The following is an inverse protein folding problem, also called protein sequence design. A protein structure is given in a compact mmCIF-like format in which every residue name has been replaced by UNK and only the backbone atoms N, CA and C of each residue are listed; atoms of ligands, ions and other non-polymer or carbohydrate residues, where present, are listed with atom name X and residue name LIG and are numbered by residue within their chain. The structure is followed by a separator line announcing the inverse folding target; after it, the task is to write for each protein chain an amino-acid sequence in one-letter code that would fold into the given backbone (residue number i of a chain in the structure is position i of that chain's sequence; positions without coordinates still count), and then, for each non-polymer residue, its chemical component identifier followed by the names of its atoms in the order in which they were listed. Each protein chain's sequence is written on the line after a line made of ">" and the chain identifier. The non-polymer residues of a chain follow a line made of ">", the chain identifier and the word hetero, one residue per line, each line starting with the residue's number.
data_IF_524986767683
#
_entry.id   IF_524986767683
#
_cell.length_a   1.000
_cell.length_b   1.000
_cell.length_c   1.000
_cell.angle_alpha   90.00
_cell.angle_beta   90.00
_cell.angle_gamma   90.00
#
_symmetry.space_group_name_H-M   'P 1'
#
loop_
_entity.id
_entity.type
_entity.pdbx_description
1 polymer ?
#
# COMPACT_ATOMS: atom_id res chain seq x y z
N UNK A 1 -8.91 -10.84 14.87
CA UNK A 1 -7.43 -10.73 14.32
C UNK A 1 -7.01 -11.02 13.46
N UNK A 2 -7.71 -11.94 13.08
CA UNK A 2 -7.26 -12.71 11.62
C UNK A 2 -8.06 -11.68 9.97
N UNK A 3 -8.97 -11.01 9.89
CA UNK A 3 -9.54 -10.06 8.85
C UNK A 3 -8.45 -9.50 8.19
N UNK A 4 -7.47 -8.35 8.85
CA UNK A 4 -6.57 -7.25 8.22
C UNK A 4 -5.94 -8.34 7.56
N UNK A 5 -5.01 -8.94 8.06
CA UNK A 5 -4.27 -9.51 7.05
C UNK A 5 -4.39 -10.57 6.20
N UNK A 6 -5.81 -10.80 6.20
CA UNK A 6 -6.51 -11.59 4.70
C UNK A 6 -6.26 -10.25 3.74
N UNK A 7 -6.85 -9.46 4.21
CA UNK A 7 -6.89 -8.04 3.24
C UNK A 7 -5.54 -7.28 2.54
N UNK A 8 -4.61 -7.30 3.55
CA UNK A 8 -3.43 -7.09 3.47
C UNK A 8 -2.96 -8.48 2.13
N UNK A 9 -2.79 -9.54 2.50
CA UNK A 9 -3.08 -10.72 1.36
C UNK A 9 -3.32 -10.34 0.61
N UNK A 10 -4.76 -10.11 0.13
CA UNK A 10 -5.33 -10.19 -0.89
C UNK A 10 -4.89 -8.55 -1.84
N UNK A 11 -4.91 -7.52 -1.82
CA UNK A 11 -4.09 -6.61 -1.83
C UNK A 11 -2.71 -6.66 -2.80
N UNK A 12 -1.57 -7.67 -1.80
CA UNK A 12 -0.41 -7.87 -2.11
C UNK A 12 -0.30 -8.73 -3.30
N UNK A 13 -1.24 -9.72 -3.45
CA UNK A 13 -1.01 -10.76 -4.68
C UNK A 13 -1.71 -10.02 -5.95
N UNK A 14 -2.65 -8.42 -5.63
CA UNK A 14 -3.11 -7.92 -6.75
C UNK A 14 -2.15 -7.42 -7.02
N UNK A 15 -1.64 -6.26 -6.28
CA UNK A 15 -0.45 -5.85 -7.21
C UNK A 15 0.60 -6.23 -7.99
N UNK A 16 0.90 -7.83 -7.52
CA UNK A 16 2.36 -8.72 -7.78
C UNK A 16 1.47 -9.20 -8.98
N UNK A 17 0.46 -9.80 -9.08
CA UNK A 17 -0.09 -10.03 -10.47
C UNK A 17 -0.02 -9.43 -11.65
N UNK A 18 0.67 -9.93 -12.59
CA UNK A 18 1.04 -9.51 -14.13
C UNK A 18 -0.28 -9.57 -14.89
N UNK A 19 -1.33 -10.67 -14.58
CA UNK A 19 -2.88 -10.88 -15.41
C UNK A 19 -3.64 -9.91 -14.91
N UNK A 20 -3.87 -8.63 -13.78
CA UNK A 20 -4.11 -7.59 -13.52
C UNK A 20 -3.83 -6.48 -13.85
N UNK A 21 -4.96 -5.64 -14.92
CA UNK A 21 -4.64 -4.56 -15.14
C UNK A 21 -3.88 -3.19 -14.12
N UNK A 22 -3.29 -2.89 -15.14
CA UNK A 22 -2.29 -1.33 -13.93
C UNK A 22 -3.51 -0.92 -13.23
N UNK A 23 -4.38 -0.33 -13.30
CA UNK A 23 -5.68 0.35 -12.77
C UNK A 23 -6.30 -0.16 -11.72
N UNK A 24 -6.26 -1.37 -11.64
CA UNK A 24 -6.86 -2.50 -10.59
C UNK A 24 -5.22 -2.62 -9.12
N UNK A 25 -4.31 -2.51 -9.99
CA UNK A 25 -2.95 -2.47 -8.69
C UNK A 25 -2.67 -1.41 -8.37
N UNK A 26 -3.11 -0.56 -9.29
CA UNK A 26 -2.89 1.61 -8.33
C UNK A 26 -4.01 1.31 -7.94
N UNK A 27 -4.86 0.96 -7.84
CA UNK A 27 -6.21 1.07 -6.65
C UNK A 27 -5.76 0.34 -5.52
N UNK A 28 -5.32 -1.05 -5.95
CA UNK A 28 -4.81 -1.46 -4.48
C UNK A 28 -3.56 -1.03 -3.61
N UNK A 29 -2.49 -0.19 -4.53
CA UNK A 29 -1.51 0.69 -3.70
C UNK A 29 -2.39 1.80 -3.09
N UNK A 30 -3.58 2.29 -3.52
CA UNK A 30 -4.06 3.44 -2.95
C UNK A 30 -4.93 2.85 -1.68
N UNK A 31 -5.45 2.21 -1.60
CA UNK A 31 -6.13 1.21 -0.26
C UNK A 31 -4.75 1.05 0.74
N UNK A 32 -3.79 0.36 0.29
CA UNK A 32 -2.69 0.45 1.22
C UNK A 32 -2.51 1.69 1.75
N UNK A 33 -2.35 2.71 0.71
CA UNK A 33 -2.09 4.56 1.17
C UNK A 33 -3.38 4.86 2.28
N UNK A 34 -4.60 4.47 2.21
CA UNK A 34 -5.90 4.75 2.65
C UNK A 34 -5.96 4.36 4.11
N UNK A 35 -5.41 2.83 4.36
CA UNK A 35 -5.08 2.28 5.64
C UNK A 35 -4.62 2.75 6.57
N UNK A 36 -2.78 3.65 6.19
CA UNK A 36 -2.43 4.55 7.20
C UNK A 36 -1.47 3.49 8.04
N UNK A 37 -1.74 2.20 8.43
CA UNK A 37 -1.27 1.69 9.21
C UNK A 37 0.42 1.17 8.99
N UNK A 38 0.95 0.95 9.94
CA UNK A 38 2.81 0.77 9.47
C UNK A 38 2.90 -0.27 9.22
N UNK A 39 1.45 -1.35 9.24
CA UNK A 39 2.12 -2.53 8.27
C UNK A 39 1.71 -2.35 6.49
N UNK A 40 1.01 -1.83 6.73
CA UNK A 40 0.73 -0.56 4.87
C UNK A 40 2.23 -0.44 4.70
N UNK A 41 2.45 0.41 5.08
CA UNK A 41 3.95 1.41 5.06
C UNK A 41 4.86 0.28 4.61
N UNK A 42 5.29 -0.80 5.79
CA UNK A 42 6.03 -1.59 5.69
C UNK A 42 5.32 -2.41 4.22
N UNK A 43 4.37 -2.96 3.77
CA UNK A 43 4.20 -3.43 2.40
C UNK A 43 4.41 -2.75 1.00
N UNK A 44 4.37 -1.25 1.42
CA UNK A 44 4.39 -0.56 0.59
C UNK A 44 5.72 -0.27 -0.21
N UNK A 45 6.79 -0.23 1.37
CA UNK A 45 8.36 -0.45 1.48
C UNK A 45 8.85 -1.52 1.09
N UNK A 46 8.34 -3.05 0.88
CA UNK A 46 8.53 -4.31 -0.06
C UNK A 46 8.16 -3.83 -1.22
N UNK A 47 7.08 -3.53 -1.96
CA UNK A 47 6.41 -3.00 -3.15
C UNK A 47 7.50 -2.44 -4.15
N UNK A 48 7.59 -1.17 -3.45
CA UNK A 48 8.62 -0.12 -4.16
C UNK A 48 10.21 -0.67 -4.24
N UNK A 49 10.79 -2.00 -3.43
CA UNK A 49 12.24 -2.51 -3.39
C UNK A 49 11.79 -3.92 -4.49
N UNK A 50 10.60 -4.26 -5.09
CA UNK A 50 10.23 -5.30 -5.72
C UNK A 50 10.83 -5.27 -7.42
N UNK A 51 11.88 -5.98 -8.01
CA UNK A 51 12.53 -6.12 -8.77
C UNK A 51 11.77 -6.71 -9.87
N UNK A 52 10.58 -7.56 -9.74
CA UNK A 52 9.66 -7.97 -10.59
C UNK A 52 8.55 -7.19 -11.04
N UNK A 53 8.54 -5.96 -10.14
CA UNK A 53 7.23 -5.03 -10.45
C UNK A 53 7.16 -4.03 -11.28
N UNK A 54 6.28 -3.66 -12.10
CA UNK A 54 6.22 -2.70 -12.98
C UNK A 54 7.03 -1.34 -12.23
N UNK A 55 7.93 -0.78 -13.34
CA UNK A 55 8.67 0.72 -12.77
C UNK A 55 7.75 1.56 -12.13
N UNK A 56 6.92 1.83 -12.85
CA UNK A 56 5.41 2.75 -12.62
C UNK A 56 5.18 2.45 -11.30
N UNK A 57 4.37 1.05 -11.08
CA UNK A 57 3.68 0.49 -9.90
C UNK A 57 5.17 0.78 -8.68
N UNK A 58 6.19 0.53 -8.68
CA UNK A 58 7.27 0.71 -8.00
C UNK A 58 7.39 2.55 -7.14
N UNK A 59 7.14 3.15 -8.37
CA UNK A 59 7.49 4.24 -8.06
C UNK A 59 6.04 4.84 -7.26
N UNK A 60 5.35 4.63 -7.46
CA UNK A 60 4.03 4.83 -6.66
C UNK A 60 3.97 4.45 -5.40
N UNK A 61 4.61 2.80 -5.18
CA UNK A 61 4.66 2.25 -4.11
C UNK A 61 5.82 3.33 -3.20
N UNK A 62 6.39 4.03 -3.90
CA UNK A 62 7.72 5.07 -3.06
C UNK A 62 7.25 5.91 -2.78
N UNK A 63 6.63 6.80 -4.41
CA UNK A 63 5.84 8.18 -3.29
C UNK A 63 5.33 7.89 -2.11
N UNK A 64 4.35 6.91 -2.36
CA UNK A 64 3.76 6.55 -1.05
C UNK A 64 3.86 6.32 -0.04
N UNK A 65 5.06 5.58 0.50
CA UNK A 65 6.27 5.78 1.68
C UNK A 65 6.36 7.24 1.83
N UNK A 66 6.77 7.85 0.89
CA UNK A 66 7.01 9.22 1.25
C UNK A 66 5.65 10.32 1.88
N UNK A 67 4.73 9.76 1.34
CA UNK A 67 3.31 10.51 2.27
C UNK A 67 2.97 9.82 3.40
N UNK A 68 3.69 8.46 3.70
CA UNK A 68 3.44 7.88 4.90
C UNK A 68 4.41 8.82 5.51
N UNK A 69 5.63 9.00 5.54
CA UNK A 69 6.82 10.35 6.28
C UNK A 69 6.55 11.39 6.61
N UNK A 70 5.74 12.06 5.53
CA UNK A 70 5.01 13.41 5.65
C UNK A 70 3.61 13.33 6.46
N UNK A 71 3.31 12.24 7.28
CA UNK A 71 1.71 12.12 7.64
C UNK A 71 0.46 12.52 7.15
N UNK A 72 0.89 12.43 5.57
CA UNK A 72 -0.56 12.77 4.72
C UNK A 72 -1.11 11.62 4.74
N UNK A 73 -1.22 10.48 5.67
CA UNK A 73 -1.71 9.15 5.32
C UNK A 73 -2.75 9.01 6.62
N UNK A 74 -2.04 9.58 7.76
CA UNK A 74 -3.11 9.15 8.81
C UNK A 74 -4.26 9.69 9.18
N UNK A 75 -5.18 8.89 9.52
CA UNK A 75 -6.52 9.33 9.56
C UNK A 75 -6.30 9.62 10.61
N UNK A 76 -6.44 10.93 11.23
CA UNK A 76 -6.36 11.71 12.74
C UNK A 76 -7.25 10.50 14.17
N UNK A 77 -6.45 10.04 14.81
CA UNK A 77 -6.51 9.65 15.67
C UNK A 77 -7.63 10.60 16.16
N UNK A 78 -8.85 10.30 16.45
CA UNK A 78 -10.10 10.65 17.42
C UNK A 78 -9.37 11.31 18.86
N UNK A 79 -8.89 12.10 18.92
CA UNK A 79 -8.64 12.87 20.35
C UNK A 79 -9.83 11.47 21.22
N UNK A 80 -9.38 11.07 22.53
CA UNK A 80 -9.68 10.78 23.85
C UNK A 80 -9.09 12.53 24.09
N UNK A 81 -11.07 12.39 24.76
CA UNK A 81 -11.58 13.77 25.32
C UNK A 81 -13.46 13.18 25.67
#
# INVERSE_FOLDING_TARGET
>A
MEKDDEIYNKLYKTIKDPGMDDIERKQALDELLADGSDKAEEMLISLANDGYLKFELRNVALEYCFKFKKGECRHKENKKE
#
